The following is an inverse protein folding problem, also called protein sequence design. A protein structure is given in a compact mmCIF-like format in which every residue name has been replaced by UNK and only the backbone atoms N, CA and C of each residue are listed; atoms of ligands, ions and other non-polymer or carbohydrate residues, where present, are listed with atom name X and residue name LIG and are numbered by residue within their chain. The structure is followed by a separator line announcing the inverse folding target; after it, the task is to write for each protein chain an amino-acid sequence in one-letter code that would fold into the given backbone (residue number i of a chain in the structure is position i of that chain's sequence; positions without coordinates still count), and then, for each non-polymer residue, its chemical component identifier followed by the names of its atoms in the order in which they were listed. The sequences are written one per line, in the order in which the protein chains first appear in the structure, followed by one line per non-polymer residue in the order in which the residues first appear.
data_IF_188857411662
#
_entry.id   IF_188857411662
#
_cell.length_a   1.000
_cell.length_b   1.000
_cell.length_c   1.000
_cell.angle_alpha   90.00
_cell.angle_beta   90.00
_cell.angle_gamma   90.00
#
_symmetry.space_group_name_H-M   'P 1'
#
loop_
_entity.id
_entity.type
_entity.pdbx_description
1 polymer ?
#
# COMPACT_ATOMS: atom_id res chain seq x y z
N UNK A 1 -13.77 0.26 -9.82
CA UNK A 1 -12.70 -0.45 -10.86
C UNK A 1 -11.82 -1.17 -9.44
N UNK A 2 -11.12 -2.42 -9.73
CA UNK A 2 -11.07 -3.55 -9.13
C UNK A 2 -9.95 -2.97 -7.69
N UNK A 3 -8.69 -1.91 -8.12
CA UNK A 3 -8.42 -1.03 -6.92
C UNK A 3 -8.79 -0.21 -5.90
N UNK A 4 -10.62 0.59 -6.37
CA UNK A 4 -10.72 0.79 -4.97
C UNK A 4 -11.77 -0.13 -4.28
N UNK A 5 -12.58 -0.96 -4.91
CA UNK A 5 -12.79 -2.26 -4.26
C UNK A 5 -11.91 -2.60 -3.32
N UNK A 6 -10.42 -3.03 -3.83
CA UNK A 6 -9.68 -3.57 -2.61
C UNK A 6 -9.30 -2.18 -1.84
N UNK A 7 -9.37 -1.11 -1.97
CA UNK A 7 -9.04 0.12 -0.75
C UNK A 7 -10.71 -0.17 -0.14
N UNK A 8 -11.54 0.07 -0.24
CA UNK A 8 -12.79 -0.26 0.27
C UNK A 8 -12.92 -1.17 1.32
N UNK A 9 -12.19 -2.72 0.99
CA UNK A 9 -12.21 -3.86 1.57
C UNK A 9 -11.08 -3.57 2.97
N UNK A 10 -9.77 -2.90 2.68
CA UNK A 10 -9.18 -2.58 3.61
C UNK A 10 -9.37 -1.42 4.59
N UNK A 11 -9.98 -0.57 3.85
CA UNK A 11 -10.82 0.23 4.94
C UNK A 11 -11.87 0.20 6.32
N UNK A 12 -12.49 -0.89 5.81
CA UNK A 12 -13.45 -1.29 6.73
C UNK A 12 -13.21 -2.57 7.11
N UNK A 13 -11.96 -3.12 7.01
CA UNK A 13 -11.15 -4.54 7.70
C UNK A 13 -11.14 -3.19 9.14
N UNK A 14 -10.96 -4.00 10.21
CA UNK A 14 -10.82 -3.68 12.06
C UNK A 14 -9.15 -3.04 11.44
N UNK A 15 -9.44 -1.84 12.32
CA UNK A 15 -8.15 -0.81 12.44
C UNK A 15 -7.45 -1.22 13.86
N UNK A 16 -5.92 -0.49 13.25
CA UNK A 16 -5.32 -1.33 14.18
C UNK A 16 -4.27 -2.10 13.78
N UNK A 17 -2.86 -2.11 14.15
CA UNK A 17 -1.61 -3.52 13.96
C UNK A 17 -2.33 -4.27 14.38
N UNK A 18 -2.36 -5.98 13.48
CA UNK A 18 -2.77 -7.21 13.44
C UNK A 18 -1.24 -7.81 13.68
N UNK A 19 -1.67 -9.18 14.81
CA UNK A 19 -0.10 -9.62 14.81
C UNK A 19 -0.90 -11.19 15.42
N UNK A 20 0.16 -11.96 15.38
CA UNK A 20 0.26 -13.31 15.65
C UNK A 20 -0.16 -13.16 16.83
N UNK A 21 -1.15 -14.66 17.49
CA UNK A 21 -1.16 -14.53 18.90
C UNK A 21 -1.31 -16.41 19.14
N UNK A 22 -1.56 -16.39 20.19
CA UNK A 22 -1.24 -18.36 20.72
C UNK A 22 -2.79 -18.99 19.87
N UNK A 23 -2.38 -20.32 19.66
CA UNK A 23 -3.23 -20.99 19.27
C UNK A 23 -3.93 -20.05 17.70
N UNK A 24 -2.94 -20.17 17.05
CA UNK A 24 -3.32 -19.27 15.31
C UNK A 24 -4.10 -18.17 15.62
N UNK A 25 -4.62 -18.01 16.52
CA UNK A 25 -5.18 -16.61 16.48
C UNK A 25 -4.77 -15.44 15.55
N UNK A 26 -5.32 -14.56 14.96
CA UNK A 26 -4.84 -13.23 14.69
C UNK A 26 -5.36 -12.33 15.36
N UNK A 27 -4.53 -11.23 16.03
CA UNK A 27 -5.22 -10.29 17.49
C UNK A 27 -5.03 -8.82 16.81
N UNK A 28 -5.47 -8.02 17.06
CA UNK A 28 -5.10 -6.86 17.60
C UNK A 28 -4.83 -6.60 19.22
N UNK A 29 -3.51 -6.29 19.46
CA UNK A 29 -3.35 -6.11 20.42
C UNK A 29 -3.29 -4.15 21.04
N UNK A 30 -3.45 -4.24 22.28
CA UNK A 30 -4.24 -2.75 22.75
C UNK A 30 -5.05 -1.84 21.89
N UNK A 31 -6.13 -2.28 21.42
CA UNK A 31 -7.30 -2.11 20.76
C UNK A 31 -7.70 -0.38 21.27
N UNK A 32 -7.83 0.17 20.89
CA UNK A 32 -8.08 1.70 20.91
C UNK A 32 -7.81 2.00 22.67
N UNK A 33 -6.26 2.01 22.75
CA UNK A 33 -5.64 1.59 24.18
C UNK A 33 -6.90 1.28 25.05
N UNK A 34 -7.00 -0.11 25.12
CA UNK A 34 -7.61 -0.92 26.06
C UNK A 34 -6.48 -1.68 26.46
N UNK A 35 -6.65 -2.56 27.45
CA UNK A 35 -5.85 -3.61 27.81
C UNK A 35 -6.59 -4.97 27.32
N UNK A 36 -6.99 -4.60 26.62
CA UNK A 36 -7.65 -6.28 26.01
C UNK A 36 -7.23 -6.18 24.27
N UNK A 37 -7.33 -7.36 24.57
CA UNK A 37 -6.66 -8.33 23.11
C UNK A 37 -8.13 -8.67 22.43
N UNK A 38 -8.08 -7.88 20.68
CA UNK A 38 -9.41 -8.44 20.61
C UNK A 38 -8.42 -9.51 19.18
N UNK A 39 -9.49 -11.01 19.44
CA UNK A 39 -9.10 -11.57 17.98
C UNK A 39 -10.14 -11.49 16.55
N UNK A 40 -9.72 -11.43 15.88
CA UNK A 40 -10.32 -10.89 14.45
C UNK A 40 -10.19 -11.98 13.35
N UNK A 41 -9.26 -12.97 13.61
CA UNK A 41 -9.63 -14.27 12.84
C UNK A 41 -8.62 -15.46 13.29
N UNK A 42 -9.33 -16.92 13.30
CA UNK A 42 -8.27 -18.08 13.86
C UNK A 42 -8.01 -18.79 12.71
N UNK A 43 -6.83 -19.40 12.03
CA UNK A 43 -6.22 -20.46 11.29
C UNK A 43 -5.86 -21.61 11.70
N UNK A 44 -5.91 -22.51 10.91
CA UNK A 44 -5.69 -23.70 11.23
C UNK A 44 -3.57 -23.89 10.94
N UNK A 45 -3.24 -22.92 10.51
CA UNK A 45 -1.74 -22.95 10.74
C UNK A 45 -0.97 -21.32 11.18
N UNK A 46 -0.38 -21.77 11.82
CA UNK A 46 1.29 -20.14 12.18
C UNK A 46 1.27 -19.50 10.61
N UNK A 47 1.51 -20.19 9.55
CA UNK A 47 1.59 -19.49 8.29
C UNK A 47 0.72 -18.54 7.79
N UNK A 48 -0.62 -19.37 8.05
CA UNK A 48 -1.45 -18.45 7.67
C UNK A 48 -2.16 -17.30 8.43
N UNK A 49 -1.57 -17.27 9.94
CA UNK A 49 -2.12 -16.17 10.99
C UNK A 49 -1.20 -15.30 10.26
N UNK A 50 0.34 -15.39 10.12
CA UNK A 50 1.29 -14.47 10.06
C UNK A 50 0.88 -13.68 8.75
N UNK A 51 0.40 -14.09 7.54
CA UNK A 51 0.10 -14.09 6.33
C UNK A 51 -1.01 -12.61 6.37
N UNK A 52 -2.10 -13.64 7.39
CA UNK A 52 -3.41 -12.42 7.11
C UNK A 52 -2.85 -11.39 8.70
N UNK A 53 -1.96 -11.76 9.24
CA UNK A 53 -1.75 -10.27 10.26
C UNK A 53 -0.70 -8.91 9.76
N UNK A 54 -0.03 -9.37 8.28
CA UNK A 54 0.62 -8.89 7.76
C UNK A 54 -0.23 -7.93 6.66
N UNK A 55 -0.48 -8.95 6.02
CA UNK A 55 -1.68 -8.12 5.27
C UNK A 55 -2.63 -6.89 5.42
N UNK A 56 -2.72 -6.77 6.48
CA UNK A 56 -3.39 -5.58 7.02
C UNK A 56 -2.86 -4.49 7.45
N UNK A 57 -0.89 -4.61 6.92
CA UNK A 57 -0.35 -3.27 6.79
C UNK A 57 0.25 -3.67 5.21
N UNK A 58 0.21 -4.40 4.63
CA UNK A 58 0.80 -4.85 3.59
C UNK A 58 0.02 -3.89 2.45
N UNK A 59 -1.21 -4.56 2.36
CA UNK A 59 -1.90 -3.91 1.48
C UNK A 59 -2.23 -2.99 1.61
N UNK A 60 -2.75 -1.69 2.86
CA UNK A 60 -2.67 -0.73 2.37
C UNK A 60 -1.75 0.13 1.83
N UNK A 61 -0.45 -0.64 2.44
CA UNK A 61 0.97 0.10 1.94
C UNK A 61 0.65 -0.50 0.74
N UNK A 62 0.82 -1.21 -0.34
CA UNK A 62 0.44 -1.76 -1.70
C UNK A 62 -0.44 -0.93 -2.47
N UNK A 63 -1.46 -0.75 -1.81
CA UNK A 63 -2.44 0.71 -2.57
C UNK A 63 -1.73 1.92 -2.97
N UNK A 64 -1.27 2.31 -1.36
CA UNK A 64 -0.37 3.74 -1.69
C UNK A 64 0.41 3.66 -2.18
N UNK A 65 0.76 2.40 -2.68
CA UNK A 65 2.34 2.76 -3.62
C UNK A 65 1.51 3.26 -5.14
N UNK A 66 0.95 1.95 -5.39
CA UNK A 66 -0.08 2.30 -6.77
C UNK A 66 -0.11 3.47 -6.96
N UNK A 67 -1.18 4.02 -6.01
CA UNK A 67 -1.74 5.67 -6.27
C UNK A 67 -0.05 6.79 -6.26
N UNK A 68 0.75 6.21 -5.61
CA UNK A 68 2.54 7.18 -6.06
C UNK A 68 2.77 7.10 -7.53
N UNK A 69 2.61 5.76 -8.31
CA UNK A 69 3.12 5.38 -9.13
C UNK A 69 2.12 5.86 -10.29
N UNK A 70 0.78 5.70 -10.09
CA UNK A 70 0.07 6.47 -10.91
C UNK A 70 0.06 7.83 -11.00
N UNK A 71 -0.21 8.51 -10.18
CA UNK A 71 0.05 10.06 -9.42
C UNK A 71 1.59 10.24 -10.33
N UNK A 72 2.51 9.35 -10.53
CA UNK A 72 3.78 10.24 -11.14
C UNK A 72 3.91 9.90 -12.45
N UNK A 73 3.10 8.47 -12.86
CA UNK A 73 3.56 8.44 -14.32
C UNK A 73 2.36 9.26 -15.49
N UNK A 74 1.49 9.80 -14.56
CA UNK A 74 0.59 11.08 -15.08
C UNK A 74 1.00 12.48 -14.87
N UNK A 75 1.93 12.74 -13.99
CA UNK A 75 2.83 13.87 -14.20
C UNK A 75 3.76 13.57 -15.26
N UNK A 76 4.60 12.52 -15.82
CA UNK A 76 5.23 12.54 -16.61
C UNK A 76 4.59 12.50 -17.79
N UNK A 77 3.12 11.95 -18.26
CA UNK A 77 2.73 12.23 -19.44
C UNK A 77 2.18 13.83 -19.71
N UNK A 78 1.84 14.08 -18.50
CA UNK A 78 1.53 15.89 -18.73
C UNK A 78 2.74 16.79 -18.89
N UNK A 79 3.94 16.38 -18.74
CA UNK A 79 5.20 16.76 -19.04
C UNK A 79 5.61 16.59 -20.52
N UNK A 80 6.04 15.14 -20.94
CA UNK A 80 6.12 14.97 -22.39
C UNK A 80 4.36 15.31 -23.63
N UNK A 81 3.32 15.97 -22.76
CA UNK A 81 2.32 16.81 -23.45
C UNK A 81 2.83 18.03 -23.76
N UNK A 82 3.14 19.09 -22.53
CA UNK A 82 3.52 20.23 -22.68
C UNK A 82 4.28 20.82 -22.50
N UNK A 83 5.38 20.08 -22.72
CA UNK A 83 6.57 20.48 -22.96
C UNK A 83 7.28 20.79 -24.40
N UNK A 84 8.29 21.05 -23.98
CA UNK A 84 9.52 21.19 -25.57
C UNK A 84 10.16 19.77 -25.61
N UNK A 85 9.46 18.42 -26.23
CA UNK A 85 10.89 17.41 -26.08
C UNK A 85 11.75 17.84 -27.03
N UNK A 86 11.49 18.26 -27.93
CA UNK A 86 13.00 18.32 -28.68
C UNK A 86 14.34 19.31 -28.07
N UNK A 87 13.68 19.79 -27.38
CA UNK A 87 14.97 20.37 -25.64
C UNK A 87 15.54 18.99 -25.41
N UNK A 88 17.08 18.57 -25.76
CA UNK A 88 17.51 17.64 -24.97
C UNK A 88 17.49 17.53 -23.40
N UNK A 89 17.64 19.40 -23.09
CA UNK A 89 17.63 19.33 -21.73
C UNK A 89 16.34 18.76 -20.88
N UNK A 90 15.44 19.47 -21.41
CA UNK A 90 13.85 19.32 -21.04
C UNK A 90 13.47 17.57 -20.92
N UNK A 91 13.95 17.42 -22.27
CA UNK A 91 13.90 15.93 -22.29
C UNK A 91 14.35 14.72 -21.44
N UNK A 92 15.58 15.06 -20.71
CA UNK A 92 16.69 14.51 -19.92
C UNK A 92 15.88 14.61 -18.49
N UNK A 93 15.33 15.73 -18.83
CA UNK A 93 14.40 16.24 -17.02
C UNK A 93 13.42 15.40 -17.23
N UNK A 94 12.67 15.24 -18.15
CA UNK A 94 11.36 13.97 -18.03
C UNK A 94 12.04 12.99 -17.98
N UNK A 95 12.93 12.33 -18.19
CA UNK A 95 13.48 11.37 -18.18
C UNK A 95 13.74 10.86 -16.61
N UNK A 96 14.74 11.72 -15.97
CA UNK A 96 14.87 11.85 -14.59
C UNK A 96 13.69 11.72 -13.67
N UNK A 97 12.42 12.39 -14.31
CA UNK A 97 11.37 12.50 -13.38
C UNK A 97 10.66 10.88 -13.39
N UNK A 98 10.84 10.78 -14.59
CA UNK A 98 9.96 9.38 -14.53
C UNK A 98 11.41 8.04 -14.04
N UNK A 99 12.21 8.26 -13.75
CA UNK A 99 13.32 7.18 -13.39
C UNK A 99 13.06 7.54 -12.04
N UNK A 100 12.82 8.98 -11.04
CA UNK A 100 12.43 9.17 -9.90
C UNK A 100 10.78 8.21 -9.39
N UNK A 101 10.34 8.14 -10.40
CA UNK A 101 8.66 7.64 -9.91
C UNK A 101 8.90 6.30 -9.66
N UNK A 102 9.74 5.57 -10.69
CA UNK A 102 9.71 4.22 -11.02
C UNK A 102 10.76 3.71 -10.00
N UNK A 103 11.61 4.40 -9.93
CA UNK A 103 12.86 3.84 -8.29
C UNK A 103 12.23 4.20 -7.02
N UNK A 104 10.71 4.25 -6.65
CA UNK A 104 10.32 4.87 -5.73
C UNK A 104 10.86 5.68 -4.82
N UNK A 105 11.67 6.88 -5.02
CA UNK A 105 12.63 7.81 -4.42
C UNK A 105 12.47 9.18 -4.87
#
# INVERSE_FOLDING_TARGET
MKLEEIRQRADAATEGEWCEGYNHYVLIDNFKGSYQTFSVATCTRKEDTEFIAHARQDIPWLISEIDRLNSGIDSVIYDLRNEDTNDPYVLDQVIQNLVTVLNGK
#
